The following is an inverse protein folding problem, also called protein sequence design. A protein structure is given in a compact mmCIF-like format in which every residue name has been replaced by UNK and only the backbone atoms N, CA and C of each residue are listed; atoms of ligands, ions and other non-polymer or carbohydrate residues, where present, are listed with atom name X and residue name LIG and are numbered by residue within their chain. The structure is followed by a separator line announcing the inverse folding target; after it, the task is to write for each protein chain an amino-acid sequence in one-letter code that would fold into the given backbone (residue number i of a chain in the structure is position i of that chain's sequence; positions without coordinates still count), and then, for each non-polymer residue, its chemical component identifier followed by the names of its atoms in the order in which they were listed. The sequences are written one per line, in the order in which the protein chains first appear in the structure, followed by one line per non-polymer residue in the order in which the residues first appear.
data_IF_493349627020
#
_entry.id   IF_493349627020
#
_cell.length_a   1.000
_cell.length_b   1.000
_cell.length_c   1.000
_cell.angle_alpha   90.00
_cell.angle_beta   90.00
_cell.angle_gamma   90.00
#
_symmetry.space_group_name_H-M   'P 1'
#
loop_
_entity.id
_entity.type
_entity.pdbx_description
1 polymer ?
#
# COMPACT_ATOMS: atom_id res chain seq x y z
N UNK A 1 9.35 3.20 0.46
CA UNK A 1 9.78 3.11 1.71
C UNK A 1 9.76 1.42 1.88
N UNK A 2 8.74 1.42 1.82
CA UNK A 2 8.15 -0.27 2.45
C UNK A 2 9.25 -1.84 1.46
N UNK A 3 9.00 -1.36 0.18
CA UNK A 3 9.32 -2.27 -0.41
C UNK A 3 10.78 -2.43 -0.48
N UNK A 4 11.77 -0.84 -0.10
CA UNK A 4 13.00 -0.82 -0.18
C UNK A 4 13.08 -1.67 1.51
N UNK A 5 12.97 -0.97 2.27
CA UNK A 5 13.35 -1.93 3.89
C UNK A 5 12.79 -3.61 3.81
N UNK A 6 11.86 -4.04 2.93
CA UNK A 6 11.61 -5.01 3.03
C UNK A 6 12.78 -6.20 2.05
N UNK A 7 13.34 -5.69 1.36
CA UNK A 7 14.06 -5.98 0.28
C UNK A 7 15.65 -5.93 1.27
N UNK A 8 15.75 -5.22 2.02
CA UNK A 8 16.60 -4.99 2.75
C UNK A 8 16.78 -6.14 4.18
N UNK A 9 15.90 -6.22 4.81
CA UNK A 9 15.38 -7.33 5.84
C UNK A 9 14.82 -8.79 5.27
N UNK A 10 14.47 -9.00 3.87
CA UNK A 10 14.92 -10.28 3.71
C UNK A 10 16.40 -10.91 3.61
N UNK A 11 17.05 -9.60 3.12
CA UNK A 11 18.55 -10.22 2.66
C UNK A 11 19.35 -10.28 3.98
N UNK A 12 19.01 -9.36 4.90
CA UNK A 12 19.93 -9.50 6.17
C UNK A 12 19.60 -10.89 6.80
N UNK A 13 17.88 -11.16 6.84
CA UNK A 13 17.81 -12.63 7.32
C UNK A 13 17.87 -13.72 6.51
N UNK A 14 18.15 -13.56 5.19
CA UNK A 14 19.02 -14.75 4.18
C UNK A 14 20.65 -15.10 4.69
N UNK A 15 21.04 -13.96 4.92
CA UNK A 15 23.01 -13.83 5.69
C UNK A 15 22.87 -13.58 4.52
N UNK A 16 22.42 -12.64 3.33
CA UNK A 16 23.04 -12.69 2.17
C UNK A 16 23.27 -10.93 2.22
N UNK A 17 23.99 -10.39 0.69
CA UNK A 17 23.64 -9.03 0.68
C UNK A 17 22.40 -8.92 -0.18
N UNK A 18 22.04 -7.71 -0.36
CA UNK A 18 20.78 -7.65 -1.27
C UNK A 18 20.86 -7.60 -2.53
N UNK A 19 22.02 -7.67 -3.23
CA UNK A 19 22.76 -7.83 -4.85
C UNK A 19 22.37 -9.36 -5.06
N UNK A 20 22.64 -10.32 -3.99
CA UNK A 20 22.83 -11.80 -3.64
C UNK A 20 21.36 -12.31 -3.76
N UNK A 21 20.99 -11.85 -2.83
CA UNK A 21 19.22 -12.38 -2.36
C UNK A 21 18.83 -11.97 -3.99
N UNK A 22 18.69 -11.10 -4.57
CA UNK A 22 17.85 -10.46 -5.54
C UNK A 22 17.98 -11.52 -6.94
N UNK A 23 19.49 -11.76 -6.55
CA UNK A 23 20.02 -12.38 -8.16
C UNK A 23 19.46 -14.03 -7.86
N UNK A 24 19.30 -14.57 -6.68
CA UNK A 24 18.43 -15.85 -6.52
C UNK A 24 17.23 -15.64 -6.62
N UNK A 25 16.41 -14.72 -5.94
CA UNK A 25 15.04 -14.65 -5.84
C UNK A 25 14.21 -13.73 -6.01
N UNK A 26 13.27 -13.60 -6.89
CA UNK A 26 12.48 -12.17 -7.01
C UNK A 26 11.50 -11.96 -6.62
N UNK A 27 10.94 -10.58 -6.03
CA UNK A 27 10.13 -10.36 -5.24
C UNK A 27 9.10 -9.64 -5.68
N UNK A 28 7.89 -10.82 -5.84
CA UNK A 28 6.85 -9.93 -6.85
C UNK A 28 5.39 -9.57 -5.50
N UNK A 29 4.85 -8.53 -5.99
CA UNK A 29 3.74 -8.39 -5.33
C UNK A 29 2.44 -7.38 -6.09
N UNK A 30 1.41 -7.98 -5.80
CA UNK A 30 0.27 -6.79 -6.11
C UNK A 30 -0.88 -6.42 -5.18
N UNK A 31 -0.70 -4.89 -5.38
CA UNK A 31 -1.31 -4.82 -3.89
C UNK A 31 -2.52 -3.45 -4.34
N UNK A 32 -3.59 -3.67 -3.87
CA UNK A 32 -4.60 -2.75 -3.61
C UNK A 32 -4.93 -1.81 -2.94
N UNK A 33 -5.31 -0.61 -3.16
CA UNK A 33 -5.34 0.24 -2.31
C UNK A 33 -6.82 0.38 -1.70
N UNK A 34 -7.76 0.36 -0.52
CA UNK A 34 -8.97 0.69 0.08
C UNK A 34 -9.31 1.58 1.08
N UNK A 35 -10.17 2.68 0.54
CA UNK A 35 -10.70 3.64 1.72
C UNK A 35 -11.54 2.91 3.01
N UNK A 36 -11.15 3.40 3.75
CA UNK A 36 -11.39 2.69 5.01
C UNK A 36 -12.54 3.91 5.48
N UNK A 37 -13.64 3.38 6.13
CA UNK A 37 -15.17 4.67 6.22
C UNK A 37 -14.53 5.58 6.91
N UNK A 38 -13.42 6.05 7.27
CA UNK A 38 -12.43 7.17 7.75
C UNK A 38 -12.03 7.66 6.52
N UNK A 39 -11.70 7.69 5.27
CA UNK A 39 -11.13 7.71 4.51
C UNK A 39 -9.39 7.57 4.34
N UNK A 40 -8.89 6.81 5.82
CA UNK A 40 -7.49 6.02 5.50
C UNK A 40 -7.46 4.79 4.46
N UNK A 41 -6.33 5.06 3.77
CA UNK A 41 -5.81 4.49 2.90
C UNK A 41 -5.42 3.41 3.85
N UNK A 42 -5.86 1.82 3.31
CA UNK A 42 -5.56 0.40 4.02
C UNK A 42 -4.93 0.07 2.75
N UNK A 43 -3.92 -0.77 2.45
CA UNK A 43 -3.41 -1.67 1.49
C UNK A 43 -3.53 -3.13 1.81
N UNK A 44 -4.19 -3.78 0.71
CA UNK A 44 -4.03 -5.05 0.75
C UNK A 44 -2.60 -5.63 -0.32
N UNK A 45 -2.04 -6.20 -0.12
CA UNK A 45 -1.04 -7.09 -0.29
C UNK A 45 -1.13 -8.41 -0.71
N UNK A 46 -0.26 -9.09 -2.01
CA UNK A 46 -0.31 -10.45 -2.00
C UNK A 46 1.32 -10.09 -2.22
N UNK A 47 2.19 -11.19 -1.97
CA UNK A 47 3.61 -11.01 -1.85
C UNK A 47 4.27 -12.17 -2.03
N UNK A 48 4.87 -13.00 -2.61
CA UNK A 48 5.79 -13.73 -3.23
C UNK A 48 7.15 -13.81 -3.54
N UNK A 49 7.81 -15.04 -3.27
CA UNK A 49 9.29 -15.17 -3.81
C UNK A 49 8.83 -16.21 -4.88
N UNK A 50 9.37 -15.51 -5.99
CA UNK A 50 9.48 -16.36 -7.42
C UNK A 50 10.99 -16.85 -7.18
N UNK A 51 11.90 -17.66 -8.39
CA UNK A 51 12.52 -18.22 -8.76
C UNK A 51 13.28 -16.68 -9.41
N UNK A 52 14.85 -17.31 -9.79
CA UNK A 52 15.74 -16.16 -10.40
C UNK A 52 14.99 -15.80 -11.91
N UNK A 53 14.41 -17.04 -12.34
CA UNK A 53 13.82 -16.61 -13.44
C UNK A 53 12.39 -15.88 -14.35
N UNK A 54 11.82 -16.30 -12.95
CA UNK A 54 10.23 -15.94 -12.56
C UNK A 54 9.38 -16.83 -11.99
N UNK A 55 8.39 -16.92 -11.54
CA UNK A 55 7.26 -17.58 -11.21
C UNK A 55 7.44 -19.18 -11.61
N UNK A 56 7.67 -19.51 -12.32
CA UNK A 56 7.84 -21.24 -13.06
C UNK A 56 8.85 -21.87 -12.26
N UNK A 57 9.99 -21.10 -11.83
CA UNK A 57 11.23 -21.91 -11.16
C UNK A 57 11.00 -21.61 -9.97
N UNK A 58 11.35 -22.69 -9.16
CA UNK A 58 11.12 -22.73 -7.64
C UNK A 58 12.25 -21.60 -7.16
N UNK A 59 11.66 -20.68 -5.68
CA UNK A 59 12.82 -19.80 -5.17
C UNK A 59 13.59 -21.10 -4.35
N UNK A 60 14.97 -19.99 -3.88
CA UNK A 60 15.77 -20.85 -2.68
C UNK A 60 15.26 -21.61 -1.44
N UNK A 61 15.83 -22.43 -1.00
CA UNK A 61 16.05 -23.11 0.33
C UNK A 61 15.64 -22.22 1.67
N UNK A 62 16.02 -20.99 1.30
CA UNK A 62 16.28 -19.20 2.41
C UNK A 62 14.64 -18.51 2.41
N UNK A 63 13.64 -18.76 1.29
CA UNK A 63 12.78 -18.01 0.75
C UNK A 63 12.00 -18.33 0.82
N UNK A 64 12.07 -18.60 2.62
CA UNK A 64 10.23 -19.09 3.14
C UNK A 64 9.34 -18.17 3.68
N UNK A 65 7.62 -18.53 3.39
CA UNK A 65 6.85 -17.68 4.13
C UNK A 65 7.19 -17.17 5.35
N UNK A 66 7.92 -17.70 6.19
CA UNK A 66 8.34 -17.35 7.35
C UNK A 66 9.18 -16.07 8.02
N UNK A 67 10.05 -16.15 6.94
CA UNK A 67 11.17 -15.82 6.83
C UNK A 67 10.54 -14.13 5.92
N UNK A 68 9.30 -14.45 5.19
CA UNK A 68 8.59 -13.39 4.55
C UNK A 68 7.77 -12.83 5.48
N UNK A 69 7.10 -13.54 6.12
CA UNK A 69 6.00 -12.77 7.42
C UNK A 69 7.15 -11.87 8.54
N UNK A 70 8.00 -12.56 8.86
CA UNK A 70 9.37 -11.69 9.55
C UNK A 70 9.69 -10.21 8.72
N UNK A 71 10.32 -10.64 7.78
CA UNK A 71 10.16 -9.22 7.07
C UNK A 71 9.46 -8.50 6.27
N UNK A 72 8.42 -8.52 6.34
CA UNK A 72 7.26 -7.59 6.02
C UNK A 72 7.07 -6.57 7.59
N UNK A 73 6.98 -7.85 8.30
CA UNK A 73 6.86 -7.05 9.67
C UNK A 73 7.43 -6.32 10.21
N UNK A 74 8.90 -6.49 10.47
CA UNK A 74 10.05 -5.76 10.35
C UNK A 74 10.22 -4.45 9.22
N UNK A 75 10.52 -4.85 8.26
CA UNK A 75 9.94 -3.42 6.99
C UNK A 75 8.81 -2.57 7.63
N UNK A 76 7.80 -2.97 7.46
CA UNK A 76 6.52 -1.72 8.27
C UNK A 76 7.11 -1.55 9.59
N UNK A 77 7.15 -1.98 10.40
CA UNK A 77 8.41 -0.88 12.06
C UNK A 77 9.16 -0.34 11.50
N UNK A 78 10.02 -0.19 10.37
CA UNK A 78 11.10 0.87 10.21
C UNK A 78 10.46 1.44 9.05
N UNK A 79 9.56 1.70 8.62
CA UNK A 79 9.11 2.83 7.69
C UNK A 79 8.78 4.05 8.45
N UNK A 80 9.57 4.69 8.14
CA UNK A 80 9.55 6.23 9.02
C UNK A 80 9.59 7.53 7.68
N UNK A 81 8.18 8.51 6.99
CA UNK A 81 8.64 9.21 6.56
C UNK A 81 8.56 10.76 7.82
N UNK A 82 9.51 11.67 8.22
CA UNK A 82 9.75 12.47 8.68
C UNK A 82 9.26 13.67 7.87
N UNK A 83 8.28 14.61 8.30
CA UNK A 83 7.95 15.96 6.95
C UNK A 83 8.10 17.14 8.12
N UNK A 84 8.96 17.94 7.92
CA UNK A 84 9.08 18.63 8.65
C UNK A 84 8.22 19.99 8.60
N UNK A 85 8.22 20.72 9.90
CA UNK A 85 7.34 21.88 10.03
C UNK A 85 6.83 22.67 8.99
N UNK A 86 5.56 23.13 8.57
CA UNK A 86 5.73 24.11 7.85
C UNK A 86 4.32 24.98 7.80
N UNK A 87 4.39 26.30 7.98
CA UNK A 87 3.30 27.05 8.73
C UNK A 87 3.31 26.63 10.37
N UNK A 88 1.70 26.51 10.28
CA UNK A 88 1.05 26.51 11.83
C UNK A 88 1.18 24.76 11.98
N UNK A 89 1.99 23.77 11.06
CA UNK A 89 1.39 22.47 10.89
C UNK A 89 2.98 21.52 11.78
N UNK A 90 3.59 21.38 12.77
CA UNK A 90 4.18 20.98 13.57
C UNK A 90 5.17 19.84 13.09
N UNK A 91 6.06 19.50 13.04
CA UNK A 91 7.10 18.76 12.55
C UNK A 91 5.98 16.89 12.78
N UNK A 92 6.28 16.05 11.98
CA UNK A 92 5.39 14.56 11.99
C UNK A 92 6.84 13.83 11.70
N UNK A 93 6.72 12.62 12.16
CA UNK A 93 7.09 11.24 11.77
C UNK A 93 5.98 10.50 11.48
N UNK A 94 5.46 9.88 10.21
CA UNK A 94 4.69 9.15 9.50
C UNK A 94 5.18 7.73 9.66
N UNK A 95 4.03 7.03 9.77
CA UNK A 95 4.66 5.45 9.89
C UNK A 95 2.89 4.65 9.85
N UNK A 96 3.31 3.20 9.52
CA UNK A 96 2.19 2.45 9.65
C UNK A 96 1.75 2.11 11.01
N UNK A 97 0.23 2.16 10.52
CA UNK A 97 -0.25 1.81 11.99
C UNK A 97 -0.46 0.59 12.79
N UNK A 98 -0.72 0.36 13.93
CA UNK A 98 -0.28 -1.17 14.21
C UNK A 98 -1.28 -2.73 13.55
N UNK A 99 -1.95 -2.16 12.80
CA UNK A 99 -2.79 -3.25 12.28
C UNK A 99 -2.25 -3.55 11.06
N UNK A 100 -1.40 -4.61 11.55
CA UNK A 100 -0.81 -5.13 10.04
C UNK A 100 -0.40 -6.85 10.52
N UNK A 101 -1.91 -7.32 9.41
CA UNK A 101 -2.38 -8.47 9.17
C UNK A 101 -1.55 -9.11 8.57
N UNK A 102 -0.91 -9.92 8.29
CA UNK A 102 0.44 -11.22 7.36
C UNK A 102 -0.33 -12.72 7.76
N UNK A 103 -0.93 -13.11 6.75
CA UNK A 103 -1.56 -14.55 6.16
C UNK A 103 -0.50 -15.31 5.18
N UNK A 104 -0.45 -16.36 5.38
CA UNK A 104 -0.03 -17.47 3.88
C UNK A 104 -1.50 -17.77 3.12
N UNK A 105 -1.57 -17.30 2.19
CA UNK A 105 -2.21 -17.76 1.62
C UNK A 105 -2.42 -19.16 1.22
N UNK A 106 -3.11 -19.82 2.09
CA UNK A 106 -3.14 -21.37 1.16
C UNK A 106 -3.94 -21.79 -0.04
N UNK A 107 -3.33 -22.72 -0.94
CA UNK A 107 -4.86 -23.13 -2.09
C UNK A 107 -5.76 -23.52 -1.02
N UNK A 108 -7.21 -23.27 -1.71
CA UNK A 108 -8.02 -23.79 -0.90
C UNK A 108 -8.23 -25.75 -1.28
N UNK A 109 -7.78 -26.33 -0.23
CA UNK A 109 -7.92 -28.18 -0.39
C UNK A 109 -6.44 -28.85 0.05
N UNK A 110 -6.44 -30.12 0.54
CA UNK A 110 -5.22 -30.08 0.89
C UNK A 110 -4.12 -31.26 -0.42
N UNK A 111 -3.33 -29.94 -0.07
CA UNK A 111 -2.48 -30.32 -1.84
C UNK A 111 -2.70 -29.61 -3.03
N UNK A 112 -3.86 -28.78 -3.36
CA UNK A 112 -3.69 -28.41 -4.00
C UNK A 112 -2.66 -27.01 -4.32
N UNK A 113 -2.15 -26.78 -5.32
CA UNK A 113 -1.30 -25.42 -5.56
C UNK A 113 -1.70 -24.16 -5.46
N UNK A 114 -1.50 -23.06 -4.96
CA UNK A 114 -1.82 -22.19 -4.85
C UNK A 114 -2.21 -21.65 -6.59
N UNK A 115 -3.30 -21.50 -6.93
CA UNK A 115 -3.79 -20.91 -8.58
C UNK A 115 -3.19 -19.57 -8.37
N UNK A 116 -3.17 -19.07 -9.55
CA UNK A 116 -2.71 -17.77 -9.99
C UNK A 116 -4.29 -16.81 -10.09
N UNK A 117 -5.73 -17.91 -10.12
CA UNK A 117 -6.68 -17.51 -10.21
C UNK A 117 -7.34 -17.15 -8.83
N UNK A 118 -6.92 -17.92 -7.54
CA UNK A 118 -6.84 -17.70 -6.05
C UNK A 118 -6.58 -16.32 -5.76
N UNK A 119 -5.33 -15.75 -6.48
CA UNK A 119 -4.00 -15.06 -6.04
C UNK A 119 -5.04 -13.98 -6.65
N UNK A 120 -5.59 -13.66 -7.77
CA UNK A 120 -6.48 -13.24 -8.90
C UNK A 120 -8.03 -12.79 -8.47
N UNK A 121 -8.63 -13.60 -7.61
CA UNK A 121 -9.89 -13.90 -6.93
C UNK A 121 -9.92 -12.62 -5.71
N UNK A 122 -9.10 -13.28 -5.02
CA UNK A 122 -8.55 -12.30 -3.49
C UNK A 122 -8.31 -10.65 -4.00
N UNK A 123 -7.27 -10.38 -5.04
CA UNK A 123 -7.02 -8.98 -5.62
C UNK A 123 -8.31 -8.56 -5.52
N UNK A 124 -9.26 -9.12 -6.98
CA UNK A 124 -10.49 -8.60 -7.37
C UNK A 124 -11.53 -8.55 -6.55
N UNK A 125 -11.44 -9.26 -5.37
CA UNK A 125 -12.33 -8.89 -4.44
C UNK A 125 -11.86 -7.43 -3.30
N UNK A 126 -10.56 -7.09 -2.94
CA UNK A 126 -10.85 -5.82 -2.60
C UNK A 126 -10.55 -4.83 -3.53
N UNK A 127 -10.13 -4.83 -4.81
CA UNK A 127 -10.29 -4.09 -5.96
C UNK A 127 -11.78 -3.59 -6.25
N UNK A 128 -12.85 -4.20 -6.28
CA UNK A 128 -14.39 -4.01 -5.83
C UNK A 128 -14.88 -3.24 -4.83
N UNK A 129 -14.16 -3.42 -3.63
CA UNK A 129 -14.50 -2.74 -2.56
C UNK A 129 -14.00 -1.10 -2.55
N UNK A 130 -12.40 -1.42 -3.05
CA UNK A 130 -11.97 -0.08 -3.00
C UNK A 130 -12.72 1.24 -4.02
N UNK A 131 -13.26 0.67 -5.17
CA UNK A 131 -14.23 1.29 -6.57
C UNK A 131 -15.18 2.02 -5.53
N UNK A 132 -16.56 1.05 -4.43
CA UNK A 132 -17.10 1.26 -3.57
C UNK A 132 -17.54 2.69 -2.80
N UNK A 133 -16.55 2.63 -1.81
CA UNK A 133 -15.97 3.26 -0.27
C UNK A 133 -16.07 4.69 -0.26
N UNK A 134 -15.11 5.37 -1.33
CA UNK A 134 -15.05 6.72 -0.99
C UNK A 134 -15.80 7.58 -0.65
N UNK A 135 -17.35 7.40 -1.26
CA UNK A 135 -18.73 8.69 -1.46
C UNK A 135 -18.41 9.90 -1.72
N UNK A 136 -16.92 9.99 -2.56
CA UNK A 136 -16.16 11.30 -3.26
C UNK A 136 -16.75 11.17 -4.34
N UNK A 137 -16.44 12.05 -4.87
CA UNK A 137 -16.65 12.73 -6.11
C UNK A 137 -15.61 11.81 -7.64
N UNK A 138 -15.68 11.81 -8.66
CA UNK A 138 -15.00 11.23 -9.51
C UNK A 138 -14.36 12.70 -10.14
N UNK A 139 -13.58 13.55 -9.85
CA UNK A 139 -13.51 14.16 -10.34
C UNK A 139 -13.13 15.73 -9.62
N UNK A 140 -11.73 16.11 -10.17
CA UNK A 140 -10.84 17.06 -9.03
C UNK A 140 -11.81 18.17 -8.72
N UNK A 141 -11.55 18.14 -7.25
CA UNK A 141 -12.27 19.93 -6.58
C UNK A 141 -11.05 20.62 -6.50
N UNK A 142 -11.51 21.66 -6.89
CA UNK A 142 -10.26 23.12 -7.29
C UNK A 142 -10.82 24.02 -5.87
N UNK A 143 -11.84 23.96 -5.36
CA UNK A 143 -12.16 25.01 -4.28
C UNK A 143 -12.90 23.82 -3.20
N UNK A 144 -13.43 25.11 -2.18
CA UNK A 144 -14.19 24.39 -0.71
C UNK A 144 -15.69 24.36 -1.31
N UNK A 145 -15.75 25.69 -2.05
CA UNK A 145 -17.19 25.79 -2.39
C UNK A 145 -17.68 24.86 -3.53
N UNK A 146 -16.99 24.04 -4.47
CA UNK A 146 -17.85 22.99 -4.79
C UNK A 146 -18.00 21.86 -4.15
N UNK A 147 -17.82 21.75 -2.59
CA UNK A 147 -18.23 20.88 -1.76
C UNK A 147 -19.36 20.63 -1.47
N UNK A 148 -20.62 22.24 -1.57
CA UNK A 148 -21.59 22.50 -1.04
C UNK A 148 -22.19 22.14 -2.41
N UNK A 149 -22.08 22.26 -3.55
CA UNK A 149 -22.90 21.63 -4.88
C UNK A 149 -22.82 20.46 -5.17
N UNK A 150 -21.58 19.35 -4.42
CA UNK A 150 -21.44 17.94 -4.88
C UNK A 150 -21.95 17.12 -4.17
N UNK A 151 -22.90 17.70 -3.10
CA UNK A 151 -23.58 17.04 -1.82
C UNK A 151 -22.64 15.73 -1.20
N UNK A 152 -21.41 16.14 -0.98
CA UNK A 152 -20.45 15.52 -0.64
C UNK A 152 -20.34 15.27 0.90
N UNK A 153 -20.39 14.03 0.83
CA UNK A 153 -20.81 13.67 2.75
C UNK A 153 -19.62 14.69 3.52
N UNK A 154 -20.22 14.89 5.05
CA UNK A 154 -19.61 15.73 6.03
C UNK A 154 -18.25 15.49 6.20
N UNK A 155 -18.06 14.13 6.53
CA UNK A 155 -16.85 13.58 6.81
C UNK A 155 -15.37 13.47 5.52
N UNK A 156 -15.98 13.06 4.54
CA UNK A 156 -15.11 13.08 2.81
C UNK A 156 -14.98 14.84 3.15
N UNK A 157 -16.14 15.66 2.92
CA UNK A 157 -16.31 16.89 2.47
C UNK A 157 -15.12 17.60 3.50
N UNK A 158 -14.60 16.96 4.67
CA UNK A 158 -13.58 17.75 5.56
C UNK A 158 -12.54 17.43 5.23
N UNK A 159 -12.09 16.34 5.02
CA UNK A 159 -10.48 15.30 4.46
C UNK A 159 -10.75 16.00 2.87
N UNK A 160 -11.53 16.16 2.14
CA UNK A 160 -10.92 17.43 1.16
C UNK A 160 -10.65 18.88 1.13
N UNK A 161 -11.13 19.31 2.33
CA UNK A 161 -10.80 20.50 2.53
C UNK A 161 -9.53 21.08 3.11
N UNK A 162 -9.32 19.78 4.24
CA UNK A 162 -7.93 19.49 4.77
C UNK A 162 -6.88 19.46 3.59
N UNK A 163 -7.40 18.85 2.45
CA UNK A 163 -5.85 18.95 1.61
C UNK A 163 -6.16 20.08 0.69
N UNK A 164 -6.62 20.85 0.58
CA UNK A 164 -6.69 22.55 -0.26
C UNK A 164 -5.96 22.93 1.22
N UNK A 165 -6.46 23.20 2.19
CA UNK A 165 -5.90 24.05 3.38
C UNK A 165 -4.48 23.59 3.53
N UNK A 166 -4.06 22.37 3.06
CA UNK A 166 -2.49 22.20 3.64
C UNK A 166 -1.71 22.01 1.83
N UNK A 167 -2.30 22.34 1.28
CA UNK A 167 -1.69 22.19 -0.31
C UNK A 167 -0.84 23.33 -0.36
N UNK A 168 -0.95 24.92 -0.08
CA UNK A 168 0.50 25.81 -0.12
C UNK A 168 1.37 25.36 1.03
N UNK A 169 1.31 24.82 2.06
CA UNK A 169 2.21 24.06 3.09
C UNK A 169 3.11 23.19 2.52
N UNK A 170 2.37 22.43 1.82
CA UNK A 170 3.02 21.17 1.21
C UNK A 170 2.89 21.21 -0.38
N UNK A 171 3.86 21.83 -1.54
CA UNK A 171 3.20 22.20 -2.92
C UNK A 171 3.69 20.83 -3.76
N UNK A 172 4.43 20.01 -3.27
CA UNK A 172 5.12 18.85 -3.94
C UNK A 172 4.55 17.61 -3.84
N UNK A 173 3.30 17.52 -2.45
CA UNK A 173 2.62 16.40 -2.26
C UNK A 173 1.40 16.46 -3.08
N UNK A 174 0.94 17.69 -4.11
CA UNK A 174 -0.13 17.73 -5.06
C UNK A 174 -1.59 17.24 -4.09
N UNK A 175 -1.24 17.91 -2.89
CA UNK A 175 -2.87 17.27 -2.48
C UNK A 175 -4.21 18.13 -2.82
N UNK A 176 -4.13 19.05 -3.58
CA UNK A 176 -4.94 19.56 -4.23
C UNK A 176 -5.62 19.07 -5.54
N UNK A 177 -4.77 18.61 -6.06
CA UNK A 177 -4.76 17.56 -7.35
C UNK A 177 -5.35 16.25 -7.39
N UNK A 178 -5.04 15.99 -5.57
CA UNK A 178 -5.56 15.03 -5.47
C UNK A 178 -6.46 14.78 -4.06
N UNK A 179 -7.11 15.64 -4.09
CA UNK A 179 -8.08 16.30 -2.92
C UNK A 179 -9.17 15.30 -3.13
N UNK A 180 -10.07 15.24 -4.38
CA UNK A 180 -11.00 14.52 -4.73
C UNK A 180 -10.88 12.75 -4.10
N UNK A 181 -9.55 11.96 -4.19
CA UNK A 181 -9.39 11.08 -3.31
C UNK A 181 -8.23 11.51 -2.47
N UNK A 182 -8.90 12.43 -1.50
CA UNK A 182 -8.91 12.21 -0.13
C UNK A 182 -7.13 12.29 0.26
N UNK A 183 -6.59 13.18 -1.15
CA UNK A 183 -5.36 13.13 -1.02
C UNK A 183 -3.99 12.29 -1.35
N UNK A 184 -4.69 10.97 -1.96
CA UNK A 184 -3.98 9.50 -2.29
C UNK A 184 -3.97 10.06 -3.87
N UNK A 185 -2.74 9.49 -3.65
CA UNK A 185 -2.15 9.88 -5.59
C UNK A 185 -1.77 8.38 -6.34
N UNK A 186 -2.01 7.38 -5.30
CA UNK A 186 -1.66 6.36 -6.23
C UNK A 186 -3.40 5.17 -6.79
N UNK A 187 -2.62 4.70 -7.86
CA UNK A 187 -3.69 3.88 -8.13
C UNK A 187 -3.70 2.59 -7.33
N UNK A 188 -5.34 2.68 -7.53
CA UNK A 188 -6.29 1.51 -6.51
C UNK A 188 -5.42 -0.01 -6.89
N UNK A 189 -5.26 -0.50 -8.22
CA UNK A 189 -4.55 -1.37 -8.32
C UNK A 189 -3.17 -1.13 -9.00
N UNK A 190 -2.24 -1.95 -8.42
CA UNK A 190 -0.78 -2.05 -8.87
C UNK A 190 -0.36 -3.17 -8.76
N UNK A 191 0.66 -4.21 -9.80
CA UNK A 191 1.08 -5.27 -10.35
C UNK A 191 2.79 -4.87 -9.90
N UNK A 192 3.34 -5.43 -9.83
CA UNK A 192 5.51 -4.84 -9.93
C UNK A 192 5.89 -6.64 -9.49
#
# INVERSE_FOLDING_TARGET
YFTIYLRREIARMAGLTQKAAREQSRISFGKVAEYQKRGAVHFHAVIRFDGPDGPDTPPPHWATGDLLDAAIRAAAARVAVDVDPAGDQPARTLRWGEQIDVRPIRAFGEGAEITEQAVASYVAKYATKAAETTGTVDRRIGNKEALNLLDVPDHPARLIAACLDLHPLYPDRKLRDWAHMLGFRGHFSTKS
#
